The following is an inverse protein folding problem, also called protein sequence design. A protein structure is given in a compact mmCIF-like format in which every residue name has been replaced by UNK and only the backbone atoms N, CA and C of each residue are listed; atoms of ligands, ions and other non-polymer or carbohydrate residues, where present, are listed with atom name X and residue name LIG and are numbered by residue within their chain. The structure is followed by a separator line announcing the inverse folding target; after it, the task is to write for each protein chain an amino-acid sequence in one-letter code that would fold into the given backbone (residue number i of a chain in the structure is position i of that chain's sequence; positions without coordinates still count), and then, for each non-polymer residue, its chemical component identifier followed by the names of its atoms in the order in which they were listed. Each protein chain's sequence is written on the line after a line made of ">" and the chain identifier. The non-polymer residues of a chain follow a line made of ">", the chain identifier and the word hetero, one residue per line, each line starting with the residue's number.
data_IF_020421848668
#
_entry.id   IF_020421848668
#
_cell.length_a   1.000
_cell.length_b   1.000
_cell.length_c   1.000
_cell.angle_alpha   90.00
_cell.angle_beta   90.00
_cell.angle_gamma   90.00
#
_symmetry.space_group_name_H-M   'P 1'
#
loop_
_entity.id
_entity.type
_entity.pdbx_description
1 polymer ?
#
# COMPACT_ATOMS: atom_id res chain seq x y z
N UNK A 1 13.01 8.10 1.68
CA UNK A 1 13.01 8.31 0.42
C UNK A 1 12.04 9.04 -0.14
N UNK A 2 12.35 10.01 -0.69
CA UNK A 2 10.91 10.80 -1.84
C UNK A 2 10.98 10.50 -2.89
N UNK A 3 9.80 10.07 -3.18
CA UNK A 3 9.34 9.55 -4.21
C UNK A 3 8.20 10.49 -5.16
N UNK A 4 7.41 11.25 -4.52
CA UNK A 4 6.71 12.50 -4.60
C UNK A 4 7.05 12.73 -6.54
N UNK A 5 5.84 12.63 -7.15
CA UNK A 5 6.24 13.13 -8.77
C UNK A 5 6.69 11.89 -9.67
N UNK A 6 6.89 10.64 -8.65
CA UNK A 6 7.78 9.51 -9.64
C UNK A 6 5.96 8.70 -9.86
N UNK A 7 6.72 8.01 -10.89
CA UNK A 7 5.88 6.83 -11.82
C UNK A 7 6.25 5.74 -10.83
N UNK A 8 4.87 4.73 -10.48
CA UNK A 8 4.50 3.76 -9.79
C UNK A 8 3.82 3.02 -10.64
N UNK A 9 4.05 1.27 -10.67
CA UNK A 9 3.27 0.65 -11.01
C UNK A 9 2.30 0.11 -9.54
N UNK A 10 1.38 0.07 -9.95
CA UNK A 10 0.30 -1.05 -8.88
C UNK A 10 -0.24 -2.05 -9.77
N UNK A 11 -0.28 -3.42 -9.20
CA UNK A 11 -1.21 -4.11 -9.37
C UNK A 11 -1.86 -5.23 -8.81
N UNK A 12 -2.62 -6.15 -9.74
CA UNK A 12 -3.88 -6.89 -9.09
C UNK A 12 -5.07 -7.65 -9.76
N UNK A 13 -5.74 -8.56 -8.71
CA UNK A 13 -6.79 -8.71 -9.60
C UNK A 13 -8.07 -8.35 -8.83
N UNK A 14 -8.03 -6.98 -8.72
CA UNK A 14 -9.06 -6.28 -8.04
C UNK A 14 -10.22 -6.37 -9.46
N UNK A 15 -10.93 -5.47 -9.49
CA UNK A 15 -12.29 -5.18 -10.22
C UNK A 15 -11.64 -4.15 -11.24
N UNK A 16 -11.76 -4.35 -12.57
CA UNK A 16 -11.23 -3.70 -13.86
C UNK A 16 -12.77 -2.38 -13.73
N UNK A 17 -13.65 -1.94 -12.82
CA UNK A 17 -13.79 -0.97 -12.70
C UNK A 17 -14.67 -1.09 -11.70
N UNK A 18 -15.60 0.16 -11.39
CA UNK A 18 -16.34 0.42 -10.03
C UNK A 18 -17.48 -0.24 -10.13
N UNK A 19 -17.73 -1.26 -8.79
CA UNK A 19 -18.96 -2.19 -9.32
C UNK A 19 -18.92 -3.01 -10.21
N UNK A 20 -18.07 -3.32 -10.91
CA UNK A 20 -17.56 -4.39 -12.10
C UNK A 20 -17.04 -6.17 -10.90
N UNK A 21 -16.96 -6.64 -11.89
CA UNK A 21 -16.14 -7.82 -11.22
C UNK A 21 -14.64 -8.06 -11.52
N UNK A 22 -14.25 -8.76 -10.55
CA UNK A 22 -12.80 -9.21 -10.55
C UNK A 22 -12.69 -10.04 -11.40
N UNK A 23 -11.05 -9.90 -11.92
CA UNK A 23 -10.65 -10.60 -12.96
C UNK A 23 -9.85 -12.13 -12.65
N UNK A 24 -9.10 -13.07 -13.72
CA UNK A 24 -8.57 -14.07 -13.31
C UNK A 24 -7.16 -13.79 -13.65
N UNK A 25 -6.67 -12.99 -14.67
CA UNK A 25 -5.60 -12.91 -15.20
C UNK A 25 -5.25 -11.33 -14.46
N UNK A 26 -3.91 -11.07 -13.73
CA UNK A 26 -2.95 -9.30 -13.22
C UNK A 26 -3.57 -8.79 -14.14
N UNK A 27 -3.65 -7.78 -13.61
CA UNK A 27 -3.75 -6.58 -14.46
C UNK A 27 -2.52 -5.83 -13.79
N UNK A 28 -2.15 -4.51 -14.06
CA UNK A 28 -1.49 -3.27 -13.39
C UNK A 28 -1.49 -2.04 -14.23
N UNK A 29 -0.90 -1.08 -13.92
CA UNK A 29 -1.54 -0.04 -14.25
C UNK A 29 -0.15 1.24 -13.65
N UNK A 30 0.45 2.22 -14.83
CA UNK A 30 0.98 3.40 -13.56
C UNK A 30 0.54 3.87 -13.20
N UNK A 31 0.93 4.40 -12.02
CA UNK A 31 0.28 6.30 -11.14
C UNK A 31 1.53 6.84 -10.74
N UNK A 32 0.85 8.30 -10.40
CA UNK A 32 1.56 9.07 -10.19
C UNK A 32 1.53 9.02 -8.74
N UNK A 33 2.95 9.45 -7.61
CA UNK A 33 2.56 9.40 -5.96
C UNK A 33 2.22 11.25 -6.18
N UNK A 34 1.43 11.41 -5.32
CA UNK A 34 1.20 13.37 -5.33
C UNK A 34 1.78 13.33 -3.62
N UNK A 35 2.04 15.13 -4.38
CA UNK A 35 2.45 15.39 -2.83
C UNK A 35 1.77 15.42 -1.62
N UNK A 36 1.89 15.41 -0.21
CA UNK A 36 1.23 14.82 0.74
C UNK A 36 0.16 16.09 1.43
N UNK A 37 0.52 17.84 1.05
CA UNK A 37 -0.19 18.48 1.24
C UNK A 37 -1.72 18.18 0.14
N UNK A 38 -1.76 18.13 -0.44
CA UNK A 38 -2.92 17.55 -1.82
C UNK A 38 -3.46 16.69 -1.06
N UNK A 39 -3.37 15.79 -0.77
CA UNK A 39 -3.83 14.24 -0.25
C UNK A 39 -4.91 14.33 0.95
N UNK A 40 -3.52 15.76 1.94
CA UNK A 40 -4.46 16.07 3.13
C UNK A 40 -5.38 16.51 3.21
N UNK A 41 -5.94 17.54 1.93
CA UNK A 41 -6.72 18.38 1.85
C UNK A 41 -8.04 17.37 0.93
N UNK A 42 -7.67 16.57 0.10
CA UNK A 42 -8.52 15.53 -0.63
C UNK A 42 -8.89 14.49 0.04
N UNK A 43 -8.46 13.89 1.45
CA UNK A 43 -8.90 13.23 2.54
C UNK A 43 -8.77 13.52 3.72
N UNK A 44 -9.25 15.21 4.40
CA UNK A 44 -9.17 15.59 5.26
C UNK A 44 -10.35 15.03 6.21
N UNK A 45 -11.09 14.90 5.89
CA UNK A 45 -12.24 14.10 6.62
C UNK A 45 -11.87 12.54 6.84
N UNK A 46 -11.34 12.11 5.64
CA UNK A 46 -11.11 10.84 5.68
C UNK A 46 -9.79 9.86 6.47
N UNK A 47 -9.23 11.17 7.11
CA UNK A 47 -8.21 10.69 8.40
C UNK A 47 -6.76 10.35 7.35
N UNK A 48 -6.62 11.07 6.19
CA UNK A 48 -5.24 10.69 5.71
C UNK A 48 -3.76 11.53 6.91
N UNK A 49 -3.21 10.88 6.66
CA UNK A 49 -1.71 11.18 8.10
C UNK A 49 -1.01 10.73 6.64
N UNK A 50 0.09 11.60 6.63
CA UNK A 50 1.10 12.07 6.00
C UNK A 50 2.12 11.08 6.08
N UNK A 51 2.50 10.92 7.71
CA UNK A 51 3.80 9.89 7.65
C UNK A 51 3.54 8.45 7.94
N UNK A 52 2.07 7.89 7.39
CA UNK A 52 2.27 6.66 7.17
C UNK A 52 1.20 6.40 6.24
N UNK A 53 1.30 7.12 5.77
CA UNK A 53 0.35 7.11 4.19
C UNK A 53 1.19 8.01 3.02
N UNK A 54 0.86 6.98 1.55
CA UNK A 54 0.96 7.57 0.25
C UNK A 54 -0.55 7.74 -0.11
N UNK A 55 -0.78 8.58 -1.17
CA UNK A 55 -1.88 8.74 -2.69
C UNK A 55 -1.14 8.81 -3.40
N UNK A 56 -1.82 8.18 -4.60
CA UNK A 56 -1.76 7.97 -6.17
C UNK A 56 -2.97 8.74 -6.93
N UNK A 57 -2.52 9.36 -8.08
CA UNK A 57 -3.37 9.38 -8.67
C UNK A 57 -3.26 9.17 -10.33
N UNK A 58 -3.83 8.64 -11.46
CA UNK A 58 -3.84 8.44 -12.83
C UNK A 58 -5.34 9.01 -13.41
N UNK A 59 -5.63 9.74 -14.20
CA UNK A 59 -6.74 9.87 -14.67
C UNK A 59 -7.36 8.52 -15.64
N UNK A 60 -8.50 7.98 -15.48
CA UNK A 60 -8.84 6.75 -15.71
C UNK A 60 -8.45 5.19 -14.91
N UNK A 61 -7.39 5.43 -14.33
CA UNK A 61 -6.75 4.25 -13.80
C UNK A 61 -6.29 4.44 -12.36
N UNK A 62 -6.70 3.40 -11.72
CA UNK A 62 -5.70 3.08 -10.41
C UNK A 62 -6.73 1.56 -9.78
N UNK A 63 -5.92 1.15 -8.90
CA UNK A 63 -6.09 0.07 -7.92
C UNK A 63 -8.00 0.21 -7.18
N UNK A 64 -8.62 -0.89 -7.60
CA UNK A 64 -10.34 -0.79 -7.13
C UNK A 64 -10.25 -1.87 -6.05
N UNK A 65 -11.39 -2.40 -5.68
CA UNK A 65 -12.11 -3.40 -4.87
C UNK A 65 -11.42 -4.69 -4.80
N UNK A 66 -10.75 -5.37 -4.11
CA UNK A 66 -10.24 -6.67 -3.89
C UNK A 66 -8.68 -6.47 -4.35
N UNK A 67 -8.26 -4.78 -4.81
CA UNK A 67 -6.86 -4.92 -4.82
C UNK A 67 -6.09 -4.51 -3.49
N UNK A 68 -6.81 -4.18 -2.34
CA UNK A 68 -6.62 -4.19 -1.22
C UNK A 68 -5.32 -5.34 -1.00
N UNK A 69 -4.02 -4.95 -0.02
CA UNK A 69 -3.06 -5.33 -0.02
C UNK A 69 -1.86 -5.76 -0.62
N UNK A 70 -2.23 -5.38 -1.98
CA UNK A 70 -1.52 -5.24 -3.33
C UNK A 70 -0.41 -4.19 -2.96
N UNK A 71 0.70 -4.74 -3.77
CA UNK A 71 1.90 -3.82 -4.09
C UNK A 71 1.49 -2.53 -4.83
N UNK A 72 2.54 -1.43 -4.05
CA UNK A 72 2.39 -0.11 -4.85
C UNK A 72 4.09 -0.38 -5.18
N UNK A 73 4.36 0.12 -6.34
CA UNK A 73 5.77 -0.29 -6.69
C UNK A 73 6.64 0.89 -7.71
N UNK A 74 8.13 1.22 -6.93
CA UNK A 74 8.59 1.97 -7.43
C UNK A 74 10.01 1.85 -8.25
N UNK A 75 10.48 2.19 -8.79
CA UNK A 75 12.28 1.97 -9.30
C UNK A 75 13.24 3.27 -8.83
N UNK A 76 13.04 3.37 -7.64
CA UNK A 76 13.85 4.98 -7.24
C UNK A 76 15.67 4.96 -7.72
N UNK A 77 15.89 3.26 -7.31
CA UNK A 77 17.57 3.73 -7.89
C UNK A 77 17.84 2.16 -9.07
N UNK A 78 17.43 2.76 -10.28
CA UNK A 78 17.93 2.26 -10.90
C UNK A 78 16.68 0.74 -11.87
N UNK A 79 16.68 -0.60 -12.15
CA UNK A 79 15.86 -1.02 -12.87
C UNK A 79 15.48 -1.93 -12.35
N UNK A 80 15.53 -2.40 -10.49
CA UNK A 80 14.81 -2.76 -9.29
C UNK A 80 13.43 -2.31 -9.15
N UNK A 81 12.77 -3.13 -9.27
CA UNK A 81 11.48 -2.67 -8.62
C UNK A 81 11.54 -2.70 -6.91
N UNK A 82 10.81 -1.37 -5.98
CA UNK A 82 10.80 -1.64 -4.78
C UNK A 82 9.47 -1.40 -4.58
N UNK A 83 9.01 -2.50 -3.39
CA UNK A 83 7.77 -1.99 -2.46
C UNK A 83 7.34 -0.89 -2.08
N UNK A 84 7.62 0.19 -2.25
CA UNK A 84 6.86 1.92 -1.44
C UNK A 84 5.86 1.69 -0.66
N UNK A 85 5.06 1.06 -1.13
CA UNK A 85 2.98 1.49 -0.61
C UNK A 85 2.10 -0.06 -0.63
N UNK A 86 1.54 -0.41 -0.08
CA UNK A 86 0.45 -1.40 -0.33
C UNK A 86 -1.13 -0.80 -0.26
N UNK A 87 -2.02 -1.13 -1.03
CA UNK A 87 -2.86 -0.85 -1.23
C UNK A 87 -3.83 -0.90 -0.14
N UNK A 88 -4.52 0.37 0.16
CA UNK A 88 -5.39 0.43 1.23
C UNK A 88 -7.13 0.92 1.02
N UNK A 89 -7.29 1.79 0.60
CA UNK A 89 -8.59 2.61 0.10
C UNK A 89 -8.55 3.71 -0.68
N UNK A 90 -9.65 3.98 -1.11
CA UNK A 90 -10.23 5.20 -1.86
C UNK A 90 -11.95 5.54 -2.03
N UNK A 91 -12.43 6.78 -2.67
CA UNK A 91 -13.36 7.24 -2.82
C UNK A 91 -13.80 6.28 -4.01
N UNK A 92 -13.94 5.21 -3.84
CA UNK A 92 -15.14 4.46 -5.39
C UNK A 92 -13.12 3.83 -6.09
N UNK A 93 -13.47 3.76 -7.55
CA UNK A 93 -12.32 3.31 -8.34
C UNK A 93 -12.26 4.10 -9.14
N UNK A 94 -10.97 5.03 -9.46
CA UNK A 94 -10.45 5.57 -10.63
C UNK A 94 -11.14 6.87 -10.81
N UNK A 95 -12.08 7.58 -9.71
CA UNK A 95 -12.61 8.58 -10.23
C UNK A 95 -11.52 9.84 -10.29
N UNK A 96 -12.39 10.53 -11.06
CA UNK A 96 -12.00 11.64 -11.43
C UNK A 96 -11.28 12.71 -10.68
N UNK A 97 -10.14 12.74 -10.41
CA UNK A 97 -9.29 13.84 -9.18
C UNK A 97 -9.52 13.40 -7.75
N UNK A 98 -9.72 11.94 -7.49
CA UNK A 98 -10.03 11.37 -6.35
C UNK A 98 -8.38 10.31 -6.40
N UNK A 99 -7.66 10.63 -5.46
CA UNK A 99 -6.55 9.68 -5.61
C UNK A 99 -6.91 7.92 -4.95
N UNK A 100 -5.71 7.28 -4.96
CA UNK A 100 -6.00 6.41 -3.86
C UNK A 100 -4.90 6.07 -3.12
N UNK A 101 -5.38 5.55 -1.85
CA UNK A 101 -4.39 5.42 -0.86
C UNK A 101 -3.56 4.63 -0.55
N UNK A 102 -2.50 4.89 0.13
CA UNK A 102 -1.63 3.31 0.26
C UNK A 102 -0.89 3.53 1.45
N UNK A 103 -0.81 2.22 2.16
CA UNK A 103 0.32 2.69 3.68
C UNK A 103 1.60 2.53 2.85
N UNK A 104 2.56 3.20 3.82
CA UNK A 104 3.79 4.17 3.15
C UNK A 104 4.33 2.99 3.80
N UNK A 105 5.36 1.69 3.29
CA UNK A 105 6.07 0.72 3.99
C UNK A 105 6.98 1.44 4.33
N UNK A 106 7.75 2.36 4.19
CA UNK A 106 8.85 2.73 4.87
C UNK A 106 8.90 2.82 5.73
N UNK A 107 8.01 4.00 6.59
CA UNK A 107 7.53 4.12 7.70
C UNK A 107 7.58 2.91 8.85
N UNK A 108 7.20 1.95 8.27
CA UNK A 108 7.01 0.44 9.11
C UNK A 108 8.10 -0.70 8.61
N UNK A 109 8.94 -0.28 8.10
CA UNK A 109 10.36 -0.61 8.10
C UNK A 109 11.01 -1.17 9.02
N UNK A 110 11.19 -0.48 10.70
CA UNK A 110 11.65 -0.83 12.13
C UNK A 110 10.41 -2.10 12.61
N UNK A 111 9.08 -2.11 11.91
CA UNK A 111 8.37 -3.03 12.99
C UNK A 111 8.74 -4.17 12.02
N UNK A 112 9.23 -4.09 10.63
CA UNK A 112 9.03 -4.99 9.97
C UNK A 112 9.99 -6.38 10.25
N UNK A 113 11.25 -5.26 10.39
CA UNK A 113 12.71 -6.07 10.80
C UNK A 113 12.15 -6.83 12.15
N UNK A 114 11.85 -6.28 12.95
CA UNK A 114 11.45 -6.88 14.27
C UNK A 114 10.23 -8.06 14.34
N UNK A 115 9.63 -8.21 13.26
CA UNK A 115 8.76 -8.88 13.17
C UNK A 115 8.97 -10.33 12.20
N UNK A 116 9.60 -10.06 11.44
CA UNK A 116 10.46 -10.97 10.51
C UNK A 116 11.99 -11.29 10.63
N UNK A 117 12.70 -10.27 11.74
CA UNK A 117 14.08 -10.04 11.59
C UNK A 117 15.07 -9.80 10.63
N UNK A 118 16.28 -9.48 11.09
CA UNK A 118 16.98 -8.91 10.07
C UNK A 118 16.93 -9.23 8.96
N UNK A 119 17.18 -8.69 7.51
CA UNK A 119 17.14 -8.64 6.59
C UNK A 119 18.54 -9.76 6.53
N UNK A 120 19.33 -8.93 6.94
CA UNK A 120 20.82 -9.99 6.80
C UNK A 120 21.02 -11.52 6.42
N UNK A 121 19.64 -12.21 7.31
CA UNK A 121 19.44 -13.46 7.25
C UNK A 121 19.35 -13.96 6.13
N UNK A 122 18.08 -13.13 5.03
CA UNK A 122 17.81 -14.09 4.30
C UNK A 122 18.80 -14.03 2.67
N UNK A 123 19.93 -13.23 2.97
CA UNK A 123 20.65 -13.29 1.46
C UNK A 123 21.57 -14.22 1.52
N UNK A 124 21.72 -14.95 2.88
CA UNK A 124 23.11 -16.10 2.76
C UNK A 124 22.62 -17.10 3.15
N UNK A 125 22.77 -18.17 2.93
CA UNK A 125 22.73 -20.14 2.76
C UNK A 125 21.50 -20.44 2.51
N UNK A 126 20.95 -20.72 1.88
CA UNK A 126 20.02 -21.98 1.78
C UNK A 126 18.94 -22.61 3.09
N UNK A 127 17.88 -21.59 2.51
CA UNK A 127 16.48 -21.60 3.82
C UNK A 127 16.38 -22.87 3.64
N UNK A 128 16.66 -23.85 4.25
CA UNK A 128 15.22 -24.79 5.08
C UNK A 128 14.07 -24.72 5.68
N UNK A 129 13.21 -25.04 5.11
CA UNK A 129 11.70 -24.97 4.99
C UNK A 129 11.45 -25.42 6.49
N UNK A 130 12.01 -24.86 7.99
CA UNK A 130 11.11 -25.71 9.02
C UNK A 130 10.23 -24.59 9.00
N UNK A 131 9.18 -24.69 9.30
CA UNK A 131 7.62 -24.62 9.38
C UNK A 131 7.52 -24.36 10.77
N UNK A 132 8.38 -23.47 11.59
CA UNK A 132 7.56 -23.08 12.97
C UNK A 132 6.13 -22.58 12.78
N UNK A 133 5.14 -23.28 13.73
CA UNK A 133 4.23 -22.99 13.88
C UNK A 133 4.18 -21.17 14.48
N UNK A 134 3.96 -20.82 13.36
CA UNK A 134 3.74 -19.09 13.82
C UNK A 134 2.39 -19.24 14.03
N UNK A 135 2.16 -18.89 15.66
CA UNK A 135 0.77 -18.51 15.76
C UNK A 135 0.58 -16.69 16.05
N UNK A 136 -0.40 -16.66 15.05
CA UNK A 136 -0.61 -15.04 15.21
C UNK A 136 -0.90 -14.33 16.82
N UNK A 137 -0.05 -13.75 16.88
CA UNK A 137 0.38 -12.71 18.14
C UNK A 137 -0.89 -12.25 18.01
N UNK A 138 -1.91 -12.03 19.08
CA UNK A 138 -3.09 -10.92 19.02
C UNK A 138 -2.36 -9.52 19.14
N UNK A 139 -2.93 -8.28 18.57
CA UNK A 139 -2.36 -7.56 18.29
C UNK A 139 -2.18 -6.23 19.71
N UNK A 140 -1.05 -6.22 19.49
CA UNK A 140 -0.48 -5.47 20.90
C UNK A 140 -1.11 -3.92 20.85
N UNK A 141 -1.86 -3.52 21.68
CA UNK A 141 -2.01 -2.18 22.34
C UNK A 141 -1.28 -0.80 22.09
N UNK A 142 -0.75 -0.87 20.72
CA UNK A 142 0.38 0.55 20.21
C UNK A 142 -0.49 1.73 19.67
N UNK A 143 -1.95 1.50 19.35
CA UNK A 143 -2.28 3.07 18.92
C UNK A 143 -3.35 3.05 19.55
N UNK A 144 -3.26 4.26 20.99
CA UNK A 144 -4.71 4.80 21.88
C UNK A 144 -5.35 5.52 20.89
N UNK A 145 -4.53 6.60 19.90
CA UNK A 145 -5.43 7.56 18.93
C UNK A 145 -5.85 7.42 17.71
N UNK A 146 -5.52 5.71 17.48
CA UNK A 146 -6.34 5.63 16.20
C UNK A 146 -7.62 4.94 16.33
N UNK A 147 -8.25 4.85 17.75
CA UNK A 147 -9.52 3.30 17.49
C UNK A 147 -10.64 4.56 16.88
N UNK A 148 -10.41 5.56 16.35
CA UNK A 148 -11.71 6.01 15.82
C UNK A 148 -11.62 6.43 14.74
N UNK A 149 -10.83 5.81 13.72
CA UNK A 149 -10.40 5.94 12.24
C UNK A 149 -10.36 4.67 11.61
N UNK A 150 -11.01 3.78 11.85
CA UNK A 150 -11.19 2.35 11.45
C UNK A 150 -12.95 2.51 10.73
N UNK A 151 -13.22 3.54 9.86
CA UNK A 151 -14.35 2.98 8.99
C UNK A 151 -14.57 1.27 8.60
N UNK A 152 -15.23 0.55 9.27
CA UNK A 152 -15.44 -0.66 8.62
C UNK A 152 -15.02 -1.46 7.16
N UNK A 153 -14.10 -2.44 7.29
CA UNK A 153 -14.14 -3.03 5.95
C UNK A 153 -15.18 -4.06 6.36
N UNK A 154 -15.67 -3.62 5.34
CA UNK A 154 -17.33 -5.00 4.87
C UNK A 154 -16.82 -4.61 3.23
#
# INVERSE_FOLDING_TARGET
>A
MNIFDTETVVAGWGRLKEGGHTTNHLQYTTVRVLPNELCSVLYFILGYVSDVMYCTYRRGTNSCHSDSGGPLMSRPFGDRYVQVGIVSFAVGCARKYIPTVYTRVETFTPWLRRVVGSFDKAYSSEVSLQLASYTIPQWPSIFPSLRSYAPFFA
#
